data_IF_697389515154
#
_entry.id   IF_697389515154
#
_cell.length_a   1.000
_cell.length_b   1.000
_cell.length_c   1.000
_cell.angle_alpha   90.00
_cell.angle_beta   90.00
_cell.angle_gamma   90.00
#
_symmetry.space_group_name_H-M   'P 1'
#
loop_
_entity.id
_entity.type
_entity.pdbx_description
1 polymer ?
#
# COMPACT_ATOMS: atom_id res chain seq x y z
N UNK A 1 25.56 9.74 -11.79
CA UNK A 1 26.78 9.82 -11.63
C UNK A 1 27.21 9.56 -9.84
N UNK A 2 26.91 8.34 -9.38
CA UNK A 2 27.04 8.52 -7.79
C UNK A 2 28.72 8.57 -7.71
N UNK A 3 29.56 9.32 -7.40
CA UNK A 3 30.68 9.54 -6.40
C UNK A 3 30.76 8.45 -5.56
N UNK A 4 31.34 7.36 -6.11
CA UNK A 4 31.75 6.10 -4.70
C UNK A 4 32.58 6.86 -3.45
N UNK A 5 32.19 7.03 -2.43
CA UNK A 5 32.47 7.16 -1.39
C UNK A 5 34.08 6.48 -1.15
N UNK A 6 35.40 7.23 -1.18
CA UNK A 6 36.83 6.45 -0.85
C UNK A 6 36.31 5.19 0.22
N UNK A 7 37.02 4.00 -0.15
CA UNK A 7 36.99 3.00 1.17
C UNK A 7 37.49 3.34 2.63
N UNK A 8 36.94 2.76 3.57
CA UNK A 8 37.07 3.94 5.06
C UNK A 8 38.81 3.42 5.19
N UNK A 9 39.56 4.70 5.74
CA UNK A 9 41.17 4.22 6.59
C UNK A 9 40.77 2.79 7.24
N UNK A 10 42.26 2.01 7.01
CA UNK A 10 42.11 1.23 7.75
C UNK A 10 42.60 1.44 9.14
N UNK A 11 41.53 1.28 10.31
CA UNK A 11 40.99 1.31 11.78
C UNK A 11 42.48 1.21 12.17
N UNK A 12 43.27 1.70 13.05
CA UNK A 12 44.31 1.74 13.52
C UNK A 12 44.59 0.58 14.55
N UNK A 13 45.44 -0.38 14.77
CA UNK A 13 45.58 -1.69 15.65
C UNK A 13 45.20 -1.51 16.81
N UNK A 14 44.33 -1.87 17.56
CA UNK A 14 43.34 -1.59 18.86
C UNK A 14 44.61 -2.04 19.91
N UNK A 15 44.91 -1.23 20.83
CA UNK A 15 46.07 -1.01 21.73
C UNK A 15 45.22 -1.43 23.22
N UNK A 16 45.98 -3.04 23.38
CA UNK A 16 45.00 -3.79 24.41
C UNK A 16 44.51 -4.64 23.87
N UNK A 17 44.76 -5.88 25.20
CA UNK A 17 44.44 -7.33 24.95
C UNK A 17 43.24 -7.59 24.48
N UNK A 18 42.84 -8.33 23.46
CA UNK A 18 41.71 -8.86 22.72
C UNK A 18 41.34 -9.90 24.36
N UNK A 19 40.53 -9.48 24.82
CA UNK A 19 39.76 -10.31 25.90
C UNK A 19 38.78 -11.14 25.05
N UNK A 20 38.97 -12.49 25.30
CA UNK A 20 38.19 -13.30 24.16
C UNK A 20 36.18 -13.06 24.86
N UNK A 21 35.52 -12.63 24.07
CA UNK A 21 34.66 -12.19 24.30
C UNK A 21 33.78 -14.08 25.40
N UNK A 22 32.72 -12.89 26.47
CA UNK A 22 32.86 -14.33 27.09
C UNK A 22 31.39 -15.32 26.76
N UNK A 23 31.19 -16.33 27.35
CA UNK A 23 30.03 -16.93 26.57
C UNK A 23 28.43 -16.33 26.57
N UNK A 24 28.06 -15.65 27.72
CA UNK A 24 27.01 -14.15 28.24
C UNK A 24 27.17 -13.71 27.46
N UNK A 25 28.04 -12.93 26.95
CA UNK A 25 28.63 -11.84 25.88
C UNK A 25 27.99 -12.14 24.45
N UNK A 26 28.24 -13.07 23.92
CA UNK A 26 28.03 -13.90 22.67
C UNK A 26 26.71 -14.42 22.49
N UNK A 27 26.09 -14.50 23.97
CA UNK A 27 24.40 -15.09 23.80
C UNK A 27 23.63 -13.55 23.26
N UNK A 28 24.24 -12.86 24.67
CA UNK A 28 22.85 -11.63 24.55
C UNK A 28 23.47 -10.41 22.96
N UNK A 29 25.04 -10.57 22.36
CA UNK A 29 24.92 -9.69 21.26
C UNK A 29 24.32 -10.88 19.90
N UNK A 30 24.15 -12.48 20.08
CA UNK A 30 23.47 -12.63 19.29
C UNK A 30 22.04 -13.09 19.36
N UNK A 31 21.38 -12.73 20.78
CA UNK A 31 19.91 -12.16 20.48
C UNK A 31 19.98 -11.08 20.28
N UNK A 32 20.60 -9.96 20.45
CA UNK A 32 20.20 -8.51 20.19
C UNK A 32 20.34 -9.00 18.72
N UNK A 33 20.83 -9.56 17.95
CA UNK A 33 20.56 -9.86 16.33
C UNK A 33 19.68 -9.96 16.24
N UNK A 34 19.27 -10.95 16.93
CA UNK A 34 17.38 -11.83 16.42
C UNK A 34 16.41 -10.50 16.20
N UNK A 35 16.58 -9.75 17.60
CA UNK A 35 15.72 -9.03 17.96
C UNK A 35 15.73 -7.60 17.15
N UNK A 36 17.30 -7.20 16.63
CA UNK A 36 17.07 -6.29 15.19
C UNK A 36 16.46 -6.86 13.93
N UNK A 37 16.64 -8.09 13.59
CA UNK A 37 16.18 -8.71 12.48
C UNK A 37 14.46 -8.76 12.20
N UNK A 38 13.90 -9.22 13.34
CA UNK A 38 12.27 -9.19 13.40
C UNK A 38 12.11 -8.08 13.61
N UNK A 39 12.65 -6.81 14.33
CA UNK A 39 12.35 -5.44 14.14
C UNK A 39 12.21 -4.73 12.68
N UNK A 40 13.24 -5.22 11.74
CA UNK A 40 12.97 -4.89 10.61
C UNK A 40 11.96 -5.43 9.75
N UNK A 41 11.59 -6.90 9.98
CA UNK A 41 11.01 -7.44 9.10
C UNK A 41 9.50 -7.13 9.69
N UNK A 42 9.01 -6.64 11.09
CA UNK A 42 8.08 -5.86 11.55
C UNK A 42 7.86 -4.67 10.82
N UNK A 43 9.15 -4.02 10.63
CA UNK A 43 8.65 -2.77 9.76
C UNK A 43 8.19 -2.97 8.19
N UNK A 44 9.16 -3.40 8.03
CA UNK A 44 8.75 -3.91 6.15
C UNK A 44 7.27 -4.44 6.18
N UNK A 45 6.36 -4.97 7.05
CA UNK A 45 5.61 -6.08 7.22
C UNK A 45 4.49 -4.60 7.16
N UNK A 46 4.55 -3.65 8.53
CA UNK A 46 3.63 -2.54 8.52
C UNK A 46 3.98 -1.20 7.05
N UNK A 47 5.23 -1.29 6.70
CA UNK A 47 4.90 -0.32 5.19
C UNK A 47 4.21 -1.03 4.83
N UNK A 48 3.93 -2.43 4.42
CA UNK A 48 3.20 -3.36 3.15
C UNK A 48 1.65 -2.69 3.49
N UNK A 49 1.14 -3.03 4.28
CA UNK A 49 -0.32 -2.96 5.23
C UNK A 49 -0.33 -1.14 4.76
N UNK A 50 0.30 -0.67 5.25
CA UNK A 50 0.20 0.88 5.01
C UNK A 50 -0.02 1.38 3.34
N UNK A 51 0.56 0.51 2.22
CA UNK A 51 0.80 0.45 1.36
C UNK A 51 -0.60 0.16 0.44
N UNK A 52 -1.26 -1.05 1.06
CA UNK A 52 -2.80 -1.58 0.61
C UNK A 52 -3.42 -1.08 1.23
N UNK A 53 -3.36 -0.33 2.13
CA UNK A 53 -4.59 0.50 3.23
C UNK A 53 -4.72 1.86 2.08
N UNK A 54 -3.27 2.10 1.59
CA UNK A 54 -4.07 3.33 0.83
C UNK A 54 -4.51 3.42 -0.53
N UNK A 55 -3.85 2.05 -1.38
CA UNK A 55 -4.49 1.59 -2.57
C UNK A 55 -6.33 1.13 -2.14
N UNK A 56 -6.60 0.64 -1.16
CA UNK A 56 -7.98 0.65 -0.83
C UNK A 56 -8.97 1.49 -0.68
N UNK A 57 -8.04 2.37 -0.06
CA UNK A 57 -8.84 3.86 0.56
C UNK A 57 -9.45 4.88 -0.73
N UNK A 58 -7.98 4.79 -1.50
CA UNK A 58 -8.14 5.21 -3.08
C UNK A 58 -9.26 4.94 -3.92
N UNK A 59 -8.88 3.33 -3.71
CA UNK A 59 -10.46 3.01 -4.95
C UNK A 59 -12.21 2.84 -3.98
N UNK A 60 -11.82 3.02 -2.84
CA UNK A 60 -13.26 3.16 -1.83
C UNK A 60 -13.37 4.67 -2.76
N UNK A 61 -12.24 5.75 -1.84
CA UNK A 61 -13.24 6.96 -2.02
C UNK A 61 -13.38 7.58 -4.15
N UNK A 62 -12.68 6.51 -4.71
CA UNK A 62 -12.62 6.98 -6.45
C UNK A 62 -14.08 6.35 -6.48
N UNK A 63 -14.34 4.81 -6.45
CA UNK A 63 -15.46 4.64 -6.38
C UNK A 63 -17.06 5.26 -5.84
N UNK A 64 -16.99 5.82 -4.77
CA UNK A 64 -17.84 6.78 -4.34
C UNK A 64 -17.96 8.00 -4.81
N UNK A 65 -17.00 8.65 -5.32
CA UNK A 65 -17.07 9.57 -6.80
C UNK A 65 -17.58 9.68 -7.77
N UNK A 66 -17.39 8.16 -8.15
CA UNK A 66 -17.57 7.45 -10.12
C UNK A 66 -19.53 7.98 -9.19
N UNK A 67 -20.33 7.21 -8.65
CA UNK A 67 -21.65 7.58 -8.26
C UNK A 67 -21.99 8.44 -8.09
N UNK A 68 -21.10 9.37 -7.99
CA UNK A 68 -21.94 11.22 -7.68
C UNK A 68 -22.16 11.64 -9.56
N UNK A 69 -21.34 10.67 -10.36
CA UNK A 69 -21.61 11.45 -11.91
C UNK A 69 -21.01 12.41 -12.38
N UNK A 70 -21.85 12.98 -13.08
CA UNK A 70 -20.96 13.83 -14.06
C UNK A 70 -20.12 15.34 -13.14
N UNK A 71 -20.40 15.40 -12.10
CA UNK A 71 -20.13 16.94 -10.99
C UNK A 71 -18.88 16.53 -10.83
N UNK A 72 -18.19 15.69 -11.11
CA UNK A 72 -16.78 15.34 -10.63
C UNK A 72 -15.87 14.85 -11.66
N UNK A 73 -15.95 15.73 -12.77
CA UNK A 73 -15.90 15.56 -14.24
C UNK A 73 -14.94 16.85 -14.69
N UNK A 74 -14.39 16.93 -15.32
CA UNK A 74 -12.86 17.75 -15.89
C UNK A 74 -13.25 17.88 -17.32
N UNK A 75 -13.63 18.79 -17.82
CA UNK A 75 -13.80 18.83 -19.43
C UNK A 75 -12.28 18.94 -19.46
N UNK A 76 -11.48 18.30 -20.53
CA UNK A 76 -10.30 18.88 -20.86
C UNK A 76 -10.38 19.31 -22.32
N UNK A 77 -9.09 19.87 -23.12
CA UNK A 77 -8.70 19.92 -24.32
C UNK A 77 -9.57 19.10 -25.01
N UNK A 78 -10.33 19.38 -26.60
CA UNK A 78 -10.94 18.33 -27.44
C UNK A 78 -12.33 17.86 -26.92
N UNK A 79 -13.25 17.99 -25.83
CA UNK A 79 -14.19 17.36 -25.27
C UNK A 79 -13.90 16.79 -24.39
N UNK A 80 -12.67 15.82 -24.14
CA UNK A 80 -12.48 15.11 -23.39
C UNK A 80 -13.31 15.09 -21.84
N UNK A 81 -13.72 14.15 -21.12
CA UNK A 81 -14.19 14.42 -19.83
C UNK A 81 -13.21 13.60 -19.10
N UNK A 82 -12.56 14.15 -17.79
CA UNK A 82 -11.85 13.37 -16.93
C UNK A 82 -11.73 13.44 -15.69
N UNK A 83 -12.64 12.05 -15.31
CA UNK A 83 -13.27 11.90 -13.90
C UNK A 83 -11.96 12.23 -12.94
N UNK A 84 -12.11 13.00 -11.79
CA UNK A 84 -11.36 12.90 -10.39
C UNK A 84 -11.14 11.79 -9.79
N UNK A 85 -11.80 10.61 -9.90
CA UNK A 85 -11.17 9.28 -9.62
C UNK A 85 -9.38 8.86 -10.57
N UNK A 86 -9.92 9.52 -12.08
CA UNK A 86 -8.37 8.83 -12.47
C UNK A 86 -7.38 9.34 -11.95
N UNK A 87 -7.40 10.51 -11.26
CA UNK A 87 -6.43 11.42 -10.77
C UNK A 87 -6.13 10.59 -8.94
N UNK A 88 -7.36 10.49 -8.44
CA UNK A 88 -7.23 9.42 -7.18
C UNK A 88 -6.28 7.99 -7.39
N UNK A 89 -6.53 7.32 -8.56
CA UNK A 89 -5.61 6.41 -8.82
C UNK A 89 -4.30 6.23 -9.08
N UNK A 90 -4.26 7.60 -10.01
CA UNK A 90 -3.06 7.57 -10.53
C UNK A 90 -2.22 8.16 -9.30
N UNK A 91 -2.97 8.91 -8.49
CA UNK A 91 -2.45 9.06 -6.79
C UNK A 91 -1.96 7.69 -6.22
N UNK A 92 -2.99 6.92 -5.90
CA UNK A 92 -2.78 5.75 -5.62
C UNK A 92 -1.33 5.03 -6.35
N UNK A 93 -1.06 4.62 -7.25
CA UNK A 93 0.00 4.48 -7.97
C UNK A 93 1.64 4.89 -8.10
N UNK A 94 1.31 6.26 -7.56
CA UNK A 94 2.52 6.76 -7.28
C UNK A 94 2.88 6.46 -5.39
N UNK A 95 1.92 6.92 -4.58
CA UNK A 95 1.73 6.52 -3.42
C UNK A 95 2.17 4.79 -3.18
N UNK A 96 2.08 3.98 -3.85
CA UNK A 96 2.57 2.73 -3.86
C UNK A 96 3.85 2.53 -4.37
N UNK A 97 4.21 3.19 -5.12
CA UNK A 97 5.59 3.56 -5.76
C UNK A 97 6.62 3.83 -4.69
N UNK A 98 5.90 4.76 -4.05
CA UNK A 98 6.94 5.48 -2.79
C UNK A 98 7.26 4.38 -1.40
N UNK A 99 6.05 3.29 -1.27
CA UNK A 99 5.82 2.79 -0.43
C UNK A 99 6.90 1.77 -0.94
N UNK A 100 6.88 1.10 -2.68
CA UNK A 100 7.75 0.24 -2.64
C UNK A 100 9.55 0.76 -2.68
N UNK A 101 9.53 1.88 -2.67
CA UNK A 101 11.12 2.53 -2.76
C UNK A 101 11.32 2.14 -1.36
N UNK A 102 10.65 2.94 -0.45
CA UNK A 102 10.87 2.74 1.24
C UNK A 102 11.21 1.39 1.77
N UNK A 103 10.26 -0.10 1.12
CA UNK A 103 10.40 -1.30 1.61
C UNK A 103 11.03 -1.85 1.04
N UNK A 104 11.32 -2.12 -0.04
CA UNK A 104 12.63 -2.54 -0.68
C UNK A 104 14.03 -1.86 -0.75
N UNK A 105 14.24 -0.21 -0.56
CA UNK A 105 15.52 0.56 -0.86
C UNK A 105 16.15 0.51 0.79
N UNK A 106 14.58 0.47 1.63
CA UNK A 106 15.69 1.04 3.00
C UNK A 106 15.12 -0.60 3.69
N UNK A 107 14.12 -0.66 3.80
CA UNK A 107 14.17 -1.58 5.05
C UNK A 107 14.27 -3.26 5.02
N UNK A 108 14.48 -3.34 3.61
CA UNK A 108 14.76 -4.96 3.02
C UNK A 108 16.51 -4.92 3.10
N UNK A 109 17.11 -3.81 2.57
CA UNK A 109 18.58 -3.43 2.95
C UNK A 109 19.05 -3.66 4.42
N UNK A 110 18.38 -3.21 4.93
CA UNK A 110 18.46 -3.02 6.35
C UNK A 110 18.58 -4.76 7.11
N UNK A 111 17.41 -5.35 6.82
CA UNK A 111 17.30 -6.53 7.23
C UNK A 111 18.10 -7.26 6.56
N UNK A 112 19.20 -7.56 5.59
CA UNK A 112 20.14 -7.83 4.98
C UNK A 112 21.24 -8.04 5.51
N UNK A 113 21.27 -6.87 6.14
CA UNK A 113 22.83 -5.99 6.85
C UNK A 113 22.64 -7.07 8.14
N UNK A 114 21.32 -6.86 8.35
CA UNK A 114 21.24 -7.48 9.89
C UNK A 114 21.28 -9.03 9.73
N UNK A 115 20.64 -9.95 8.61
CA UNK A 115 20.43 -10.89 9.05
C UNK A 115 22.21 -11.25 8.81
N UNK A 116 23.00 -10.88 7.31
CA UNK A 116 24.35 -11.08 6.77
C UNK A 116 25.50 -10.69 8.43
N UNK A 117 25.11 -9.92 9.22
CA UNK A 117 26.11 -9.67 10.58
C UNK A 117 25.50 -10.91 11.27
N UNK A 118 23.68 -11.54 11.83
CA UNK A 118 23.77 -12.77 11.86
C UNK A 118 24.23 -13.77 11.66
N UNK A 119 24.41 -14.04 10.75
CA UNK A 119 25.04 -15.33 9.40
C UNK A 119 26.59 -15.62 10.13
N UNK A 120 27.36 -14.45 10.26
CA UNK A 120 28.67 -14.44 10.38
C UNK A 120 28.98 -14.50 11.89
N UNK A 121 28.15 -13.82 12.67
CA UNK A 121 28.44 -14.04 14.21
C UNK A 121 27.98 -15.55 14.41
N UNK A 122 27.02 -15.80 13.96
CA UNK A 122 26.64 -17.35 14.31
C UNK A 122 27.73 -18.31 13.95
N UNK A 123 28.28 -18.17 12.44
CA UNK A 123 29.33 -18.72 12.07
C UNK A 123 30.63 -18.98 12.89
N UNK A 124 31.00 -17.76 13.31
CA UNK A 124 32.36 -17.61 13.70
C UNK A 124 32.23 -17.81 15.77
N UNK A 125 31.39 -17.36 16.50
CA UNK A 125 30.89 -17.17 17.67
C UNK A 125 30.02 -18.50 18.40
N UNK A 126 29.07 -18.41 17.77
CA UNK A 126 28.07 -19.55 18.14
C UNK A 126 28.21 -21.10 17.74
N UNK A 127 29.08 -21.34 16.25
CA UNK A 127 28.76 -22.67 15.64
C UNK A 127 29.23 -23.63 17.09
N UNK A 128 30.31 -23.12 17.61
CA UNK A 128 30.92 -24.35 18.58
C UNK A 128 30.37 -24.48 19.94
N UNK A 129 29.16 -23.43 20.17
CA UNK A 129 28.48 -23.24 21.20
C UNK A 129 26.86 -24.23 20.99
N UNK A 130 26.24 -23.93 19.27
CA UNK A 130 25.12 -24.66 19.14
C UNK A 130 25.51 -26.66 19.01
N UNK A 131 26.77 -26.83 18.33
CA UNK A 131 27.11 -27.83 17.61
C UNK A 131 25.92 -28.45 16.56
N UNK A 132 25.97 -27.23 15.88
CA UNK A 132 25.18 -27.38 14.72
C UNK A 132 25.98 -26.95 13.59
N UNK A 133 25.80 -27.59 12.40
CA UNK A 133 26.78 -27.22 11.04
C UNK A 133 26.09 -26.30 10.76
N UNK A 134 24.77 -25.45 11.16
CA UNK A 134 24.55 -24.22 10.59
C UNK A 134 23.76 -23.86 11.80
N UNK A 135 23.72 -22.35 11.78
CA UNK A 135 22.79 -21.37 12.77
C UNK A 135 21.56 -20.85 12.39
N UNK A 136 20.44 -20.61 13.38
CA UNK A 136 19.49 -20.40 13.30
C UNK A 136 19.07 -19.11 11.97
N UNK A 137 19.97 -18.46 12.03
CA UNK A 137 19.86 -17.74 10.67
C UNK A 137 20.04 -17.70 9.17
N UNK A 138 21.35 -18.60 9.63
CA UNK A 138 22.07 -19.28 8.13
C UNK A 138 20.64 -20.41 7.60
N UNK A 139 20.48 -21.19 8.63
CA UNK A 139 18.89 -21.90 8.18
C UNK A 139 17.46 -21.25 7.18
N UNK A 140 17.32 -19.87 7.99
CA UNK A 140 15.93 -19.16 7.78
C UNK A 140 16.55 -18.66 6.49
N UNK A 141 17.75 -18.03 6.14
CA UNK A 141 18.23 -17.83 4.89
C UNK A 141 18.27 -18.61 3.68
N UNK A 142 18.79 -19.95 3.86
CA UNK A 142 18.35 -21.18 3.24
C UNK A 142 16.98 -21.32 2.65
N UNK A 143 16.22 -21.22 3.36
CA UNK A 143 14.76 -21.67 3.44
C UNK A 143 13.84 -20.57 2.28
N UNK A 144 14.18 -19.72 2.89
CA UNK A 144 13.58 -18.58 1.81
C UNK A 144 14.21 -17.94 0.66
N UNK A 145 15.81 -17.98 0.16
CA UNK A 145 16.12 -18.14 -1.22
C UNK A 145 15.57 -19.30 -1.86
N UNK A 146 15.88 -20.45 -1.59
CA UNK A 146 15.43 -21.94 -2.13
C UNK A 146 13.84 -21.98 -1.76
N UNK A 147 13.18 -22.00 -2.87
CA UNK A 147 11.28 -22.10 -2.89
C UNK A 147 11.26 -23.74 -2.95
N UNK A 148 12.40 -24.73 -3.17
CA UNK A 148 12.48 -26.25 -2.88
C UNK A 148 13.97 -26.86 -1.89
N UNK A 149 13.64 -25.98 -1.32
CA UNK A 149 14.73 -26.23 0.38
C UNK A 149 14.25 -27.34 0.82
N UNK A 150 15.08 -28.36 1.10
CA UNK A 150 14.38 -29.74 1.83
C UNK A 150 16.11 -29.73 3.27
N UNK A 151 15.52 -30.18 4.28
CA UNK A 151 16.29 -31.03 5.07
C UNK A 151 16.44 -32.05 5.58
N UNK A 152 16.60 -32.85 5.22
CA UNK A 152 16.92 -34.70 5.66
C UNK A 152 17.09 -34.11 7.58
N UNK A 153 16.32 -34.77 8.18
CA UNK A 153 16.31 -34.25 9.47
C UNK A 153 17.25 -35.24 10.34
N UNK A 154 18.08 -35.67 9.86
CA UNK A 154 19.82 -36.22 9.94
C UNK A 154 20.48 -34.77 10.78
N UNK A 155 20.94 -35.30 11.90
CA UNK A 155 22.32 -34.42 12.39
C UNK A 155 23.73 -33.94 11.21
N UNK A 156 23.61 -32.75 11.08
CA UNK A 156 24.84 -32.41 10.05
C UNK A 156 24.24 -32.73 9.02
N UNK A 157 22.95 -32.73 8.43
CA UNK A 157 22.61 -32.88 7.16
C UNK A 157 23.08 -31.39 6.43
N UNK A 158 23.35 -31.72 4.96
CA UNK A 158 23.25 -30.64 4.21
C UNK A 158 21.79 -30.00 3.86
N UNK A 159 21.52 -28.73 3.74
CA UNK A 159 20.45 -28.14 3.43
C UNK A 159 20.90 -28.51 1.85
N UNK A 160 19.93 -28.69 1.15
CA UNK A 160 19.63 -28.60 -0.70
C UNK A 160 18.48 -27.98 -1.49
N UNK A 161 18.54 -27.44 -2.37
CA UNK A 161 17.47 -26.66 -3.06
C UNK A 161 18.34 -25.62 -4.44
N UNK A 162 17.91 -25.59 -5.33
CA UNK A 162 18.14 -25.02 -6.67
C UNK A 162 17.48 -23.78 -7.38
N UNK A 163 16.46 -23.81 -6.67
CA UNK A 163 15.18 -22.65 -7.19
C UNK A 163 15.65 -21.52 -6.63
N UNK A 164 16.78 -20.73 -6.71
CA UNK A 164 16.96 -19.46 -6.21
C UNK A 164 16.04 -18.38 -6.61
N UNK A 165 15.11 -17.81 -5.61
CA UNK A 165 14.46 -16.66 -5.65
C UNK A 165 14.45 -15.76 -4.54
N UNK A 166 15.12 -14.79 -4.71
CA UNK A 166 14.99 -13.45 -3.17
C UNK A 166 14.04 -13.35 -3.02
N UNK A 167 13.46 -12.72 -1.16
CA UNK A 167 12.76 -12.31 -1.30
C UNK A 167 12.17 -10.98 -1.66
N UNK A 168 13.19 -10.04 -2.15
CA UNK A 168 13.11 -9.22 -3.15
C UNK A 168 12.25 -8.98 -4.48
N UNK A 169 12.26 -10.50 -5.37
CA UNK A 169 11.52 -10.21 -6.29
C UNK A 169 10.89 -10.78 -5.85
N UNK A 170 10.26 -11.46 -5.13
CA UNK A 170 8.82 -12.10 -4.80
C UNK A 170 8.10 -10.70 -4.45
N UNK A 171 8.70 -9.80 -3.70
CA UNK A 171 8.24 -8.57 -3.05
C UNK A 171 8.02 -7.65 -4.21
N UNK A 172 8.89 -7.43 -5.23
CA UNK A 172 8.64 -6.35 -5.95
C UNK A 172 7.97 -7.02 -7.22
N UNK A 173 7.78 -7.90 -7.54
CA UNK A 173 6.72 -8.85 -9.02
C UNK A 173 5.49 -8.32 -7.98
N UNK A 174 4.54 -8.38 -6.57
CA UNK A 174 4.12 -7.82 -5.81
C UNK A 174 3.43 -6.81 -6.45
N UNK A 175 4.60 -6.07 -5.83
CA UNK A 175 4.08 -4.03 -6.23
C UNK A 175 3.83 -4.13 -8.23
N UNK A 176 4.71 -4.26 -8.67
CA UNK A 176 4.37 -4.31 -10.20
C UNK A 176 3.15 -5.06 -10.52
N UNK A 177 2.25 -6.01 -9.98
CA UNK A 177 1.18 -6.61 -10.54
C UNK A 177 0.29 -5.40 -9.57
N UNK A 178 0.54 -4.89 -8.67
CA UNK A 178 -0.55 -4.10 -8.06
C UNK A 178 -0.83 -2.30 -8.81
N UNK A 179 0.64 -2.49 -9.07
CA UNK A 179 0.72 -0.78 -9.77
C UNK A 179 -0.03 -0.94 -11.40
N UNK A 180 0.04 -2.28 -11.74
CA UNK A 180 -0.23 -2.36 -13.12
C UNK A 180 -2.38 -2.81 -12.89
N UNK A 181 -2.72 -2.93 -12.16
CA UNK A 181 -4.16 -3.30 -11.71
C UNK A 181 -4.59 -1.85 -11.70
N UNK A 182 -3.99 -0.72 -11.08
CA UNK A 182 -4.29 0.43 -11.03
C UNK A 182 -4.47 1.31 -11.89
N UNK A 183 -3.22 0.98 -12.70
CA UNK A 183 -3.37 1.44 -14.37
C UNK A 183 -4.11 0.97 -15.06
N UNK A 184 -4.27 -0.48 -14.85
CA UNK A 184 -5.67 -0.57 -16.00
C UNK A 184 -6.84 0.09 -15.67
N UNK A 185 -7.27 0.01 -14.30
CA UNK A 185 -8.35 0.71 -13.36
C UNK A 185 -8.58 1.59 -14.10
N UNK A 186 -7.88 2.68 -13.95
CA UNK A 186 -7.73 3.95 -14.17
C UNK A 186 -8.03 3.89 -15.91
N UNK A 187 -7.59 3.42 -16.74
CA UNK A 187 -7.43 3.41 -18.13
C UNK A 187 -8.84 2.97 -18.95
N UNK A 188 -9.80 2.08 -17.79
CA UNK A 188 -10.93 1.43 -17.93
C UNK A 188 -11.96 2.56 -17.84
N UNK A 189 -11.72 3.03 -16.35
CA UNK A 189 -12.76 4.39 -16.00
C UNK A 189 -12.62 5.39 -17.11
N UNK A 190 -11.42 5.91 -17.14
CA UNK A 190 -11.41 6.81 -18.20
C UNK A 190 -11.92 6.61 -19.57
N UNK A 191 -12.00 5.06 -20.37
CA UNK A 191 -12.24 4.83 -21.39
C UNK A 191 -13.84 5.02 -21.31
N UNK A 192 -14.30 4.44 -20.26
CA UNK A 192 -16.41 4.10 -20.28
C UNK A 192 -16.39 5.84 -20.09
N UNK A 193 -16.13 6.83 -19.11
CA UNK A 193 -16.54 7.95 -19.03
C UNK A 193 -16.32 8.99 -20.18
N UNK A 194 -15.51 8.20 -21.09
CA UNK A 194 -15.83 9.08 -22.26
C UNK A 194 -16.65 7.95 -23.38
N UNK A 195 -16.58 6.84 -23.21
CA UNK A 195 -17.64 6.56 -24.26
C UNK A 195 -19.09 6.74 -24.19
N UNK A 196 -19.48 7.03 -22.76
CA UNK A 196 -20.83 7.06 -22.27
C UNK A 196 -21.44 8.83 -22.99
N UNK A 197 -20.41 9.87 -23.18
CA UNK A 197 -20.77 10.79 -24.14
C UNK A 197 -21.20 11.11 -25.13
N UNK A 198 -19.91 10.19 -26.04
CA UNK A 198 -20.30 10.10 -27.76
C UNK A 198 -22.27 9.45 -27.83
N UNK A 199 -23.06 8.56 -26.84
CA UNK A 199 -24.05 7.89 -26.78
C UNK A 199 -25.29 9.15 -26.87
N UNK A 200 -24.70 9.94 -26.48
CA UNK A 200 -25.84 10.87 -26.23
C UNK A 200 -25.79 11.99 -27.15
N UNK A 201 -24.75 12.26 -27.75
CA UNK A 201 -25.13 13.22 -29.14
C UNK A 201 -25.78 12.78 -30.47
N UNK A 202 -25.18 11.49 -30.09
CA UNK A 202 -26.38 10.42 -31.43
C UNK A 202 -27.51 10.52 -31.13
N UNK A 203 -28.35 10.65 -29.92
CA UNK A 203 -29.67 10.37 -29.54
C UNK A 203 -30.25 12.33 -29.80
N UNK A 204 -29.74 12.91 -28.92
CA UNK A 204 -30.00 14.81 -29.30
C UNK A 204 -30.39 15.11 -30.47
N UNK A 205 -29.66 14.76 -31.40
CA UNK A 205 -29.69 15.31 -32.97
C UNK A 205 -31.08 14.84 -33.61
N UNK A 206 -31.40 13.50 -33.57
CA UNK A 206 -32.93 13.02 -33.97
C UNK A 206 -34.54 13.80 -33.64
N UNK A 207 -34.07 14.06 -32.24
CA UNK A 207 -35.08 14.73 -31.68
C UNK A 207 -35.23 16.40 -32.03
N UNK A 208 -34.29 16.67 -32.75
CA UNK A 208 -34.77 18.36 -32.85
C UNK A 208 -35.07 18.66 -34.06
N UNK A 209 -35.61 18.00 -34.99
CA UNK A 209 -36.16 18.27 -36.46
C UNK A 209 -37.63 17.89 -36.20
N UNK A 210 -38.33 17.79 -35.02
CA UNK A 210 -40.04 17.70 -34.62
C UNK A 210 -40.36 19.19 -34.66
N UNK A 211 -40.91 19.64 -35.63
CA UNK A 211 -41.17 21.21 -35.11
C UNK A 211 -42.32 21.34 -33.57
N UNK A 212 -42.02 23.04 -33.72
CA UNK A 212 -43.02 23.15 -32.07
C UNK A 212 -44.21 22.42 -32.23
N UNK A 213 -44.51 21.77 -31.67
CA UNK A 213 -46.02 21.15 -30.89
C UNK A 213 -46.74 22.08 -29.96
N UNK A 214 -47.12 23.17 -30.32
CA UNK A 214 -47.98 24.01 -28.98
C UNK A 214 -48.75 23.06 -27.86
N UNK A 215 -48.26 22.47 -27.43
CA UNK A 215 -49.02 21.21 -26.04
C UNK A 215 -47.56 21.69 -24.54
N UNK A 216 -46.68 22.23 -24.66
CA UNK A 216 -46.01 22.51 -23.70
C UNK A 216 -46.65 23.35 -22.65
N UNK A 217 -46.98 24.44 -23.43
CA UNK A 217 -47.45 25.80 -22.90
C UNK A 217 -48.46 26.21 -21.85
N UNK A 218 -49.11 24.97 -22.11
CA UNK A 218 -50.42 24.87 -21.50
C UNK A 218 -50.30 23.97 -20.09
N UNK A 219 -48.93 23.11 -19.92
CA UNK A 219 -48.66 22.19 -18.67
C UNK A 219 -48.33 23.27 -17.57
N UNK A 220 -47.48 24.55 -17.97
CA UNK A 220 -46.47 25.64 -17.42
C UNK A 220 -47.72 26.34 -16.56
N UNK A 221 -48.29 26.61 -17.04
CA UNK A 221 -49.93 28.10 -16.76
C UNK A 221 -50.60 26.83 -15.90
N UNK A 222 -50.65 25.29 -15.75
CA UNK A 222 -51.88 24.67 -14.60
C UNK A 222 -50.85 24.39 -13.15
N UNK A 223 -48.99 24.36 -13.23
CA UNK A 223 -48.58 23.99 -12.17
C UNK A 223 -48.20 25.96 -11.65
N UNK A 224 -48.15 26.45 -12.37
CA UNK A 224 -47.87 27.90 -11.38
C UNK A 224 -49.28 28.44 -10.81
N UNK A 225 -50.53 27.55 -10.66
CA UNK A 225 -51.42 28.05 -9.83
C UNK A 225 -51.97 26.76 -8.87
N UNK A 226 -50.81 26.21 -8.97
CA UNK A 226 -50.95 25.26 -7.35
C UNK A 226 -49.89 25.46 -6.81
N UNK A 227 -49.03 26.29 -7.25
CA UNK A 227 -47.85 26.46 -6.52
C UNK A 227 -47.89 27.66 -5.19
N UNK A 228 -48.95 28.83 -5.75
CA UNK A 228 -49.58 29.67 -4.74
C UNK A 228 -50.62 28.95 -3.84
N UNK A 229 -51.27 27.97 -3.92
CA UNK A 229 -52.39 27.20 -3.00
C UNK A 229 -51.55 26.46 -1.72
N UNK A 230 -49.94 26.32 -2.36
CA UNK A 230 -49.04 25.56 -1.18
C UNK A 230 -48.55 26.62 0.06
N UNK A 231 -48.10 27.71 -0.27
CA UNK A 231 -46.99 28.50 0.54
C UNK A 231 -48.30 29.28 1.87
N UNK A 232 -49.02 28.59 2.25
CA UNK A 232 -50.23 29.00 3.86
C UNK A 232 -49.90 28.49 4.64
N UNK A 233 -49.03 27.31 4.94
CA UNK A 233 -49.22 26.27 5.87
C UNK A 233 -48.04 26.68 6.85
N UNK A 234 -48.28 27.24 8.29
CA UNK A 234 -47.83 27.74 9.79
C UNK A 234 -47.44 26.46 9.85
N UNK A 235 -46.12 26.97 9.96
CA UNK A 235 -44.94 26.14 11.06
C UNK A 235 -45.23 26.32 12.58
N UNK A 236 -45.31 24.98 13.39
CA UNK A 236 -45.19 24.54 14.70
C UNK A 236 -43.85 24.63 15.29
N UNK A 237 -43.50 25.63 16.16
CA UNK A 237 -42.49 25.73 17.19
C UNK A 237 -41.26 24.32 17.82
N UNK A 238 -39.89 24.73 17.70
CA UNK A 238 -39.17 23.43 18.02
C UNK A 238 -39.58 23.50 19.77
N UNK A 239 -39.38 22.42 20.04
CA UNK A 239 -39.49 21.05 21.25
C UNK A 239 -37.96 21.33 21.81
N UNK A 240 -37.61 21.91 23.00
CA UNK A 240 -35.92 21.93 23.63
C UNK A 240 -36.25 20.74 24.39
N UNK A 241 -35.03 19.92 24.09
CA UNK A 241 -34.88 18.54 24.70
C UNK A 241 -32.91 18.56 25.23
N UNK A 242 -33.87 18.72 27.00
CA UNK A 242 -32.15 18.34 27.21
C UNK A 242 -32.36 16.85 28.14
N UNK A 243 -30.99 16.72 27.65
CA UNK A 243 -30.72 15.11 29.12
C UNK A 243 -29.18 14.82 27.84
N UNK A 244 -28.47 14.13 28.39
CA UNK A 244 -28.08 13.53 29.59
C UNK A 244 -26.48 12.98 29.78
N UNK A 245 -26.14 13.80 31.08
CA UNK A 245 -24.27 13.50 31.35
C UNK A 245 -24.85 12.08 32.28
N UNK A 246 -23.36 11.49 31.72
CA UNK A 246 -23.42 9.71 32.03
C UNK A 246 -22.53 9.18 31.65
N UNK A 247 -21.34 9.09 32.68
CA UNK A 247 -20.54 7.55 33.05
C UNK A 247 -19.09 7.46 32.69
N UNK A 248 -18.44 8.36 33.21
CA UNK A 248 -17.36 7.06 34.35
C UNK A 248 -16.38 6.38 33.29
N UNK A 249 -15.00 6.28 32.95
CA UNK A 249 -14.28 5.68 34.45
C UNK A 249 -13.86 4.37 33.67
N UNK A 250 -12.24 3.91 33.12
CA UNK A 250 -11.74 2.94 33.55
C UNK A 250 -9.91 2.87 33.61
N UNK A 251 -9.65 3.31 34.57
CA UNK A 251 -8.01 3.23 34.86
C UNK A 251 -7.78 1.61 34.43
N UNK A 252 -6.62 1.35 33.79
CA UNK A 252 -5.56 0.61 34.01
C UNK A 252 -4.17 1.19 33.26
#
# INVERSE_FOLDING_TARGET
MATSAPPPAPLPPSPGGSSAMTTDQKIAVWSKSIDTQMHFNEMATKSRQLGLAFVAAALGVGLVLLGQGEDFSLVVWGGWRLHVTVFIILAGVLALTAVRKLDLGVYHQMLRGAVAFGEDFEETHMKPLLQQEKGLTQAISHFSRNSDASANGAPGSKYGGSNFKTAGDKVGSFYTLASWVLIISALLLFAVTNASNITIEHHGKAASDGGPTEHTERAERSKQAEQDQSSNQVSPAPASAAGEAGVAGKTR
#
